data_IF_767871357620
#
_entry.id   IF_767871357620
#
_cell.length_a   1.000
_cell.length_b   1.000
_cell.length_c   1.000
_cell.angle_alpha   90.00
_cell.angle_beta   90.00
_cell.angle_gamma   90.00
#
_symmetry.space_group_name_H-M   'P 1'
#
loop_
_entity.id
_entity.type
_entity.pdbx_description
1 polymer ?
#
# COMPACT_ATOMS: atom_id res chain seq x y z
N UNK A 1 -21.66 21.16 -8.49
CA UNK A 1 -20.51 21.02 -7.63
C UNK A 1 -20.49 20.04 -6.34
N UNK A 2 -19.13 19.57 -5.60
CA UNK A 2 -19.86 18.38 -4.60
C UNK A 2 -19.84 19.22 -3.54
N UNK A 3 -21.19 18.73 -2.31
CA UNK A 3 -21.15 19.58 -1.27
C UNK A 3 -20.51 18.94 -0.18
N UNK A 4 -20.18 19.96 1.13
CA UNK A 4 -19.60 19.15 2.17
C UNK A 4 -20.06 19.80 3.16
N UNK A 5 -20.77 18.93 4.19
CA UNK A 5 -21.36 18.98 5.39
C UNK A 5 -20.44 18.87 6.68
N UNK A 6 -20.27 19.42 7.56
CA UNK A 6 -19.36 19.66 8.56
C UNK A 6 -20.28 18.88 10.15
N UNK A 7 -19.39 17.97 10.73
CA UNK A 7 -20.16 17.55 11.96
C UNK A 7 -18.93 17.30 12.97
N UNK A 8 -19.10 17.85 13.91
CA UNK A 8 -17.82 17.61 14.81
C UNK A 8 -16.67 17.21 14.32
N UNK A 9 -16.08 15.87 14.11
CA UNK A 9 -14.56 15.64 13.85
C UNK A 9 -14.79 15.51 12.50
N UNK A 10 -15.85 15.52 11.98
CA UNK A 10 -15.75 15.17 10.57
C UNK A 10 -16.89 15.75 9.45
N UNK A 11 -16.55 15.47 8.22
CA UNK A 11 -17.63 16.37 7.15
C UNK A 11 -18.07 15.09 6.04
N UNK A 12 -19.06 15.28 5.62
CA UNK A 12 -19.08 14.55 4.72
C UNK A 12 -19.21 15.48 3.21
N UNK A 13 -18.65 14.34 2.04
CA UNK A 13 -18.65 14.93 0.72
C UNK A 13 -19.12 14.54 -0.15
N UNK A 14 -20.15 14.58 -1.31
CA UNK A 14 -21.14 14.46 -1.73
C UNK A 14 -20.38 14.77 -2.91
N UNK A 15 -20.41 13.36 -3.48
CA UNK A 15 -20.08 13.22 -5.24
C UNK A 15 -21.22 13.57 -5.59
N UNK A 16 -22.68 13.01 -5.54
CA UNK A 16 -23.66 13.00 -5.97
C UNK A 16 -24.81 13.28 -4.80
N UNK A 17 -26.02 13.15 -5.21
CA UNK A 17 -27.41 13.33 -4.04
C UNK A 17 -27.20 12.70 -3.29
N UNK A 18 -27.04 11.43 -4.11
CA UNK A 18 -26.42 9.88 -2.92
C UNK A 18 -25.48 9.45 -2.71
N UNK A 19 -24.59 9.83 -3.27
CA UNK A 19 -23.58 9.47 -3.18
C UNK A 19 -22.52 9.90 -2.73
N UNK A 20 -22.07 9.75 -1.53
CA UNK A 20 -21.39 10.70 -0.24
C UNK A 20 -20.20 9.69 0.27
N UNK A 21 -19.20 10.95 0.76
CA UNK A 21 -17.88 9.99 1.34
C UNK A 21 -18.19 10.83 2.81
N UNK A 22 -17.31 10.09 3.60
CA UNK A 22 -17.27 10.90 4.81
C UNK A 22 -15.80 10.71 4.99
N UNK A 23 -15.74 12.02 6.01
CA UNK A 23 -13.91 12.03 5.76
C UNK A 23 -13.69 13.20 7.49
N UNK A 24 -12.41 12.65 7.62
CA UNK A 24 -12.19 13.78 9.17
C UNK A 24 -11.32 14.45 8.29
N UNK A 25 -12.08 15.95 9.60
CA UNK A 25 -12.39 17.16 9.57
C UNK A 25 -10.60 18.16 8.75
N UNK A 26 -9.94 16.97 9.58
CA UNK A 26 -8.30 17.39 8.87
C UNK A 26 -8.09 17.28 7.56
N UNK A 27 -8.75 16.66 6.53
CA UNK A 27 -8.77 16.60 5.49
C UNK A 27 -9.66 17.76 4.38
N UNK A 28 -10.42 18.41 5.01
CA UNK A 28 -10.98 19.81 4.54
C UNK A 28 -10.99 20.54 3.64
N UNK A 29 -9.45 21.14 4.18
CA UNK A 29 -8.48 22.27 3.41
C UNK A 29 -8.07 21.39 1.57
N UNK A 30 -8.17 20.13 2.11
CA UNK A 30 -7.69 19.57 1.17
C UNK A 30 -8.61 18.93 -0.48
N UNK A 31 -9.80 18.88 0.11
CA UNK A 31 -10.88 18.25 -0.52
C UNK A 31 -12.12 19.68 -0.83
N UNK A 32 -11.64 20.91 -0.17
CA UNK A 32 -11.87 22.23 -0.99
C UNK A 32 -11.41 22.74 -2.24
N UNK A 33 -9.84 22.57 -2.63
CA UNK A 33 -9.01 22.17 -3.53
C UNK A 33 -9.01 21.26 -4.90
N UNK A 34 -9.21 20.01 -4.48
CA UNK A 34 -9.80 19.13 -4.87
C UNK A 34 -10.67 18.10 -4.86
N UNK A 35 -11.25 18.08 -6.18
CA UNK A 35 -12.68 17.47 -6.76
C UNK A 35 -12.38 16.15 -6.54
N UNK A 36 -13.26 15.02 -6.23
CA UNK A 36 -13.03 13.56 -6.52
C UNK A 36 -13.62 13.46 -7.41
N UNK A 37 -12.96 12.39 -7.91
CA UNK A 37 -13.32 11.76 -9.35
C UNK A 37 -13.58 10.33 -8.98
N UNK A 38 -14.60 9.50 -9.77
CA UNK A 38 -14.92 8.30 -9.49
C UNK A 38 -14.71 7.68 -11.07
N UNK A 39 -13.64 6.43 -11.10
CA UNK A 39 -12.87 5.92 -12.07
C UNK A 39 -12.75 4.83 -12.42
N UNK A 40 -13.88 3.69 -12.33
CA UNK A 40 -13.84 2.22 -12.39
C UNK A 40 -13.61 1.43 -10.99
N UNK A 41 -14.46 2.39 -10.22
CA UNK A 41 -14.31 2.19 -8.73
C UNK A 41 -13.53 2.44 -7.98
N UNK A 42 -12.28 3.75 -8.36
CA UNK A 42 -11.25 3.90 -7.45
C UNK A 42 -11.96 5.60 -7.55
N UNK A 43 -11.37 6.40 -6.57
CA UNK A 43 -11.59 7.69 -6.07
C UNK A 43 -10.26 8.32 -6.27
N UNK A 44 -10.32 9.30 -7.29
CA UNK A 44 -9.23 9.77 -7.68
C UNK A 44 -9.26 11.97 -7.81
N UNK A 45 -8.19 12.54 -7.60
CA UNK A 45 -8.07 13.80 -7.47
C UNK A 45 -6.80 14.11 -8.32
N UNK A 46 -7.30 14.73 -8.96
CA UNK A 46 -6.27 15.98 -9.66
C UNK A 46 -5.38 16.46 -9.04
N UNK A 47 -3.76 16.24 -9.27
CA UNK A 47 -2.75 17.00 -8.37
C UNK A 47 -1.64 17.43 -9.14
N UNK A 48 -1.39 18.74 -9.37
CA UNK A 48 -0.26 18.78 -10.56
C UNK A 48 -0.32 18.16 -11.87
N UNK A 49 -1.46 18.22 -12.27
CA UNK A 49 -1.77 17.57 -13.29
C UNK A 49 -1.63 15.89 -13.55
N UNK A 50 -1.70 15.17 -12.37
CA UNK A 50 -1.59 14.14 -12.12
C UNK A 50 -2.62 13.16 -11.61
N UNK A 51 -3.21 11.98 -11.88
CA UNK A 51 -4.47 11.46 -11.37
C UNK A 51 -3.94 10.60 -10.00
N UNK A 52 -4.66 11.25 -8.84
CA UNK A 52 -3.83 10.45 -7.77
C UNK A 52 -4.97 9.95 -6.70
N UNK A 53 -4.78 8.20 -6.29
CA UNK A 53 -5.82 7.42 -5.84
C UNK A 53 -5.82 8.29 -4.23
N UNK A 54 -7.13 8.77 -3.81
CA UNK A 54 -7.40 9.54 -2.61
C UNK A 54 -6.84 8.41 -1.50
N UNK A 55 -6.72 6.75 -1.42
CA UNK A 55 -6.19 6.05 -0.55
C UNK A 55 -4.57 6.60 -0.03
N UNK A 56 -3.74 7.00 -1.07
CA UNK A 56 -2.43 7.45 -0.68
C UNK A 56 -2.12 8.60 0.03
N UNK A 57 -3.37 9.25 0.53
CA UNK A 57 -3.19 10.05 1.97
C UNK A 57 -3.39 9.27 2.93
N UNK A 58 -3.43 8.38 2.96
CA UNK A 58 -3.73 7.19 4.03
C UNK A 58 -2.30 6.16 4.68
N UNK A 59 -1.26 6.55 3.31
CA UNK A 59 -0.35 6.05 2.79
C UNK A 59 -0.37 4.30 2.22
N UNK A 60 -1.22 4.39 1.88
CA UNK A 60 -2.02 2.69 1.15
C UNK A 60 -1.59 2.89 -0.07
N UNK A 61 -0.52 1.90 -0.56
CA UNK A 61 -0.22 2.10 -1.70
C UNK A 61 -1.03 1.62 -2.86
N UNK A 62 -0.40 2.31 -3.99
CA UNK A 62 -1.14 2.08 -5.55
C UNK A 62 -1.52 0.27 -5.34
N UNK A 63 -2.81 -0.03 -5.84
CA UNK A 63 -3.25 -2.03 -6.82
C UNK A 63 -2.96 -2.48 -5.11
N UNK A 64 -3.85 -1.71 -4.02
CA UNK A 64 -4.13 -2.25 -2.43
C UNK A 64 -5.50 -2.74 -2.76
N UNK A 65 -5.75 -3.73 -2.11
CA UNK A 65 -7.04 -4.54 -2.28
C UNK A 65 -7.98 -4.56 -0.60
N UNK A 66 -8.92 -3.82 -1.01
CA UNK A 66 -9.91 -3.82 0.26
C UNK A 66 -10.47 -4.47 1.00
N UNK A 67 -9.62 -5.22 2.19
CA UNK A 67 -9.85 -6.83 2.59
C UNK A 67 -8.55 -7.88 3.15
N UNK A 68 -7.99 -7.08 2.02
CA UNK A 68 -7.01 -8.00 1.79
C UNK A 68 -5.28 -6.79 2.42
N UNK A 69 -5.18 -5.69 2.09
CA UNK A 69 -4.02 -4.82 2.31
C UNK A 69 -4.45 -3.86 3.54
N UNK A 70 -5.93 -3.55 3.34
CA UNK A 70 -6.59 -2.57 4.43
C UNK A 70 -7.99 -3.11 4.61
N UNK A 71 -8.53 -2.62 5.62
CA UNK A 71 -10.15 -2.66 5.99
C UNK A 71 -10.60 -1.43 6.59
N UNK A 72 -12.01 -1.40 6.14
CA UNK A 72 -12.89 -0.23 6.63
C UNK A 72 -13.35 -0.72 8.20
N UNK A 73 -12.53 -0.20 9.37
CA UNK A 73 -13.32 -0.98 10.69
C UNK A 73 -14.75 -1.03 11.02
N UNK A 74 -15.66 -0.28 10.65
CA UNK A 74 -17.08 -0.41 10.66
C UNK A 74 -17.58 -1.12 9.32
N UNK A 75 -16.80 -1.51 8.49
CA UNK A 75 -17.34 -2.33 7.58
C UNK A 75 -17.74 -1.34 6.26
N UNK A 76 -17.80 -0.18 6.65
CA UNK A 76 -18.47 1.28 6.07
C UNK A 76 -17.55 1.59 4.99
N UNK A 77 -17.77 1.01 3.84
CA UNK A 77 -16.35 1.64 2.68
C UNK A 77 -16.55 2.74 2.58
N UNK A 78 -17.64 3.79 2.40
CA UNK A 78 -17.87 5.45 2.43
C UNK A 78 -17.14 5.90 3.42
N UNK A 79 -16.60 5.67 4.42
CA UNK A 79 -16.24 6.07 5.97
C UNK A 79 -14.71 6.39 5.99
N UNK A 80 -13.97 7.31 5.10
CA UNK A 80 -12.75 7.76 5.25
C UNK A 80 -12.20 8.52 6.65
N UNK A 81 -12.90 8.56 7.46
CA UNK A 81 -11.89 8.99 8.65
C UNK A 81 -10.84 7.92 8.86
N UNK A 82 -9.22 9.02 9.31
CA UNK A 82 -8.39 8.01 9.82
C UNK A 82 -8.58 6.94 10.44
N UNK A 83 -9.76 7.09 11.51
CA UNK A 83 -9.85 6.12 12.64
C UNK A 83 -10.26 5.13 12.22
N UNK A 84 -10.67 4.99 11.27
CA UNK A 84 -12.06 3.95 10.48
C UNK A 84 -10.93 3.21 9.56
N UNK A 85 -10.11 3.68 8.76
CA UNK A 85 -9.03 2.70 8.12
C UNK A 85 -7.81 2.22 8.79
N UNK A 86 -7.69 0.86 8.67
CA UNK A 86 -7.24 -0.18 8.91
C UNK A 86 -5.92 -0.61 8.16
N UNK A 87 -4.50 -0.37 8.00
CA UNK A 87 -3.61 -0.62 6.77
C UNK A 87 -3.36 -2.26 7.69
N UNK A 88 -2.94 -3.05 6.77
CA UNK A 88 -3.52 -4.50 7.16
C UNK A 88 -1.76 -5.00 6.34
N UNK A 89 -1.34 -4.73 5.41
CA UNK A 89 -0.05 -4.75 4.96
C UNK A 89 0.30 -3.03 3.95
N UNK A 90 1.03 -2.79 4.42
CA UNK A 90 1.99 -1.70 3.80
C UNK A 90 3.12 -1.65 3.06
N UNK A 91 3.30 -2.86 2.65
CA UNK A 91 4.90 -3.13 2.11
C UNK A 91 4.61 -3.97 0.53
N UNK A 92 5.04 -3.30 -0.01
CA UNK A 92 5.07 -3.63 -1.86
C UNK A 92 5.48 -5.09 -1.84
N UNK A 93 5.13 -5.79 -2.87
CA UNK A 93 5.37 -7.32 -3.04
C UNK A 93 4.86 -7.96 -2.34
N UNK A 94 4.53 -7.83 -0.77
CA UNK A 94 4.30 -8.61 0.37
C UNK A 94 2.75 -8.91 0.22
N UNK A 95 2.48 -10.12 0.54
CA UNK A 95 1.14 -11.12 0.21
C UNK A 95 0.81 -11.88 1.17
N UNK A 96 0.27 -11.55 2.43
CA UNK A 96 -0.20 -12.35 4.03
C UNK A 96 -1.30 -13.65 3.34
N UNK A 97 -0.79 -14.19 3.81
CA UNK A 97 -1.98 -15.58 3.70
C UNK A 97 -1.97 -16.33 5.32
N UNK A 98 -2.55 -16.96 5.71
CA UNK A 98 -2.57 -17.73 6.68
C UNK A 98 -3.10 -19.48 6.10
N UNK A 99 -1.98 -20.45 6.65
CA UNK A 99 -2.23 -21.86 6.43
C UNK A 99 -1.77 -22.56 7.43
N UNK A 100 -2.96 -23.47 7.84
CA UNK A 100 -2.70 -24.31 8.89
C UNK A 100 -2.80 -23.56 10.37
N UNK A 101 -3.15 -22.57 10.19
CA UNK A 101 -3.45 -21.52 11.77
C UNK A 101 -1.98 -20.37 11.97
N UNK A 102 -1.20 -20.63 10.72
CA UNK A 102 0.08 -19.89 10.97
C UNK A 102 -0.28 -18.71 9.65
N UNK A 103 0.90 -17.74 10.25
CA UNK A 103 0.82 -16.87 9.13
C UNK A 103 1.68 -17.00 8.31
N UNK A 104 1.45 -16.21 7.04
CA UNK A 104 2.82 -16.63 5.73
C UNK A 104 2.74 -15.38 5.19
N UNK A 105 3.76 -14.75 4.68
CA UNK A 105 4.21 -13.79 4.20
C UNK A 105 5.09 -13.96 2.38
N UNK A 106 4.57 -14.33 1.35
CA UNK A 106 5.05 -14.42 0.06
C UNK A 106 5.12 -13.16 -0.28
N UNK A 107 6.59 -13.30 -1.10
CA UNK A 107 7.44 -11.75 -1.81
C UNK A 107 6.98 -12.44 -3.07
N UNK A 108 6.86 -11.43 -3.98
CA UNK A 108 6.94 -11.17 -5.68
C UNK A 108 7.31 -10.18 -5.81
N UNK A 109 8.14 -9.87 -7.10
CA UNK A 109 8.68 -8.45 -7.64
C UNK A 109 8.02 -9.21 -9.05
N UNK A 110 8.25 -8.03 -9.65
CA UNK A 110 7.57 -7.98 -11.12
C UNK A 110 8.98 -7.80 -11.92
N UNK A 111 8.98 -8.40 -12.75
CA UNK A 111 10.56 -8.33 -13.74
C UNK A 111 9.21 -8.50 -15.39
N UNK A 112 9.37 -9.22 -16.25
CA UNK A 112 8.46 -9.13 -17.24
C UNK A 112 6.89 -10.24 -17.14
N UNK A 113 7.14 -10.35 -15.89
CA UNK A 113 5.62 -11.00 -15.19
C UNK A 113 5.92 -11.46 -13.93
N UNK A 114 5.36 -11.76 -12.49
CA UNK A 114 5.79 -12.13 -11.21
C UNK A 114 6.19 -13.07 -10.76
N UNK A 115 7.65 -13.01 -10.16
CA UNK A 115 7.75 -13.76 -9.68
C UNK A 115 8.64 -13.80 -8.19
N UNK A 116 8.21 -15.00 -7.96
CA UNK A 116 8.39 -15.34 -6.45
C UNK A 116 9.82 -14.84 -6.02
N UNK A 117 10.08 -14.28 -4.84
CA UNK A 117 11.26 -13.96 -4.16
C UNK A 117 11.38 -15.10 -3.20
N UNK A 118 10.44 -14.97 -2.29
CA UNK A 118 10.24 -16.25 -1.05
C UNK A 118 9.37 -16.05 -0.35
N UNK A 119 9.23 -16.61 0.84
CA UNK A 119 8.08 -16.90 1.74
C UNK A 119 8.78 -17.29 3.17
N UNK A 120 8.37 -15.85 3.65
CA UNK A 120 8.47 -15.94 5.40
C UNK A 120 7.57 -15.75 6.37
N UNK A 121 8.19 -15.51 7.24
CA UNK A 121 7.34 -16.11 8.83
C UNK A 121 6.49 -14.91 9.55
N UNK A 122 7.35 -13.45 8.95
CA UNK A 122 6.63 -12.15 9.47
C UNK A 122 6.93 -11.11 7.86
N UNK A 123 6.38 -10.21 8.51
CA UNK A 123 5.85 -9.02 7.63
C UNK A 123 7.27 -8.16 7.45
N UNK A 124 8.08 -8.18 8.36
CA UNK A 124 9.55 -7.31 8.64
C UNK A 124 9.79 -8.17 7.60
N UNK A 125 10.38 -8.85 8.19
CA UNK A 125 11.36 -10.06 7.00
C UNK A 125 10.73 -10.16 5.47
N UNK A 126 9.94 -10.33 5.42
CA UNK A 126 9.52 -10.15 3.83
C UNK A 126 9.51 -9.24 3.04
N UNK A 127 9.12 -7.82 3.62
CA UNK A 127 9.49 -6.42 3.25
C UNK A 127 11.04 -6.53 3.07
N UNK A 128 12.24 -6.69 3.76
CA UNK A 128 13.16 -6.56 3.74
C UNK A 128 13.73 -7.44 2.57
N UNK A 129 13.36 -8.53 2.41
CA UNK A 129 13.59 -9.28 1.70
C UNK A 129 12.96 -8.88 -0.12
N UNK A 130 12.23 -8.36 -0.69
CA UNK A 130 11.57 -7.27 -1.33
C UNK A 130 12.66 -6.89 -1.65
N UNK A 131 13.29 -5.61 -0.57
CA UNK A 131 14.31 -4.60 -1.18
C UNK A 131 15.37 -5.15 -1.66
N UNK A 132 15.80 -6.78 -0.76
CA UNK A 132 16.94 -6.96 -1.40
C UNK A 132 16.95 -7.77 -2.41
N UNK A 133 15.34 -8.34 -3.10
CA UNK A 133 15.44 -8.87 -4.40
C UNK A 133 15.41 -7.74 -5.82
N UNK A 134 15.09 -6.24 -5.17
CA UNK A 134 15.21 -5.23 -5.88
C UNK A 134 16.86 -5.03 -6.20
N UNK A 135 17.75 -5.11 -4.97
CA UNK A 135 19.06 -4.79 -4.65
C UNK A 135 19.42 -5.58 -5.71
N UNK A 136 19.12 -6.98 -5.68
CA UNK A 136 20.03 -7.96 -6.79
C UNK A 136 19.84 -7.85 -8.11
N UNK A 137 18.23 -7.47 -8.24
CA UNK A 137 18.09 -7.27 -9.92
C UNK A 137 18.92 -6.10 -10.80
N UNK A 138 18.65 -4.73 -9.64
CA UNK A 138 19.44 -3.58 -10.16
C UNK A 138 21.14 -3.58 -10.55
N UNK A 139 21.58 -4.54 -9.50
CA UNK A 139 22.95 -5.09 -9.78
C UNK A 139 23.00 -6.25 -11.19
N UNK A 140 22.44 -6.42 -11.06
CA UNK A 140 22.13 -7.30 -12.73
C UNK A 140 21.69 -6.65 -13.95
N UNK A 141 21.45 -5.18 -13.23
CA UNK A 141 21.10 -4.26 -14.53
C UNK A 141 20.03 -4.14 -15.02
N UNK A 142 19.16 -4.64 -14.27
CA UNK A 142 17.54 -4.16 -14.02
C UNK A 142 17.34 -2.86 -14.36
N UNK A 143 16.84 -2.02 -14.79
CA UNK A 143 16.23 -0.67 -14.85
C UNK A 143 15.17 -0.28 -14.79
N UNK A 144 14.15 -1.70 -13.98
CA UNK A 144 12.64 -1.19 -13.13
C UNK A 144 13.17 -0.41 -12.10
N UNK A 145 12.20 0.62 -11.90
CA UNK A 145 12.48 1.24 -10.45
C UNK A 145 11.35 0.80 -9.59
N UNK A 146 11.86 -0.19 -8.66
CA UNK A 146 11.23 -0.52 -7.80
C UNK A 146 11.24 0.20 -6.26
N UNK A 147 9.88 0.26 -5.92
CA UNK A 147 9.17 0.77 -4.32
C UNK A 147 10.44 0.32 -3.21
N UNK A 148 10.62 1.26 -2.30
CA UNK A 148 11.33 0.46 -1.35
C UNK A 148 10.53 -0.02 -0.07
N UNK A 149 10.69 -0.69 0.77
CA UNK A 149 9.58 -0.76 2.07
C UNK A 149 11.09 -0.23 3.13
N UNK A 150 10.49 0.27 3.95
CA UNK A 150 10.35 0.74 5.07
C UNK A 150 9.87 0.10 6.47
N UNK A 151 10.06 -0.78 6.90
CA UNK A 151 9.91 -1.65 7.81
C UNK A 151 9.93 -0.80 9.66
N UNK A 152 8.77 -0.85 10.04
CA UNK A 152 9.01 0.50 10.79
C UNK A 152 9.25 -0.52 12.45
N UNK A 153 9.96 -0.07 13.48
CA UNK A 153 9.95 0.06 15.08
C UNK A 153 11.56 -1.42 14.63
N UNK A 154 12.46 -1.11 13.58
CA UNK A 154 13.47 -1.72 13.60
C UNK A 154 14.98 -1.37 13.79
N UNK A 155 15.68 -1.53 14.20
CA UNK A 155 17.00 -0.90 14.23
C UNK A 155 17.69 -0.84 12.97
N UNK A 156 19.19 0.03 12.46
CA UNK A 156 19.38 -0.42 11.82
C UNK A 156 20.68 -1.75 11.58
N UNK A 157 20.88 -2.04 12.70
CA UNK A 157 21.48 -3.37 13.14
C UNK A 157 20.68 -4.58 12.78
N UNK A 158 19.30 -4.60 13.05
CA UNK A 158 18.49 -5.91 12.96
C UNK A 158 17.86 -5.85 11.13
N UNK A 159 17.79 -4.75 10.78
CA UNK A 159 17.38 -4.21 9.28
C UNK A 159 18.65 -5.18 8.94
N UNK A 160 19.74 -4.74 8.65
CA UNK A 160 21.64 -5.53 8.35
C UNK A 160 21.30 -6.80 8.53
N UNK A 161 21.02 -7.48 9.85
CA UNK A 161 21.22 -8.72 10.11
C UNK A 161 20.32 -9.72 9.32
N UNK A 162 19.18 -9.20 8.91
CA UNK A 162 18.20 -10.07 8.74
C UNK A 162 18.37 -9.76 6.61
N UNK A 163 18.68 -8.59 6.53
CA UNK A 163 19.30 -8.60 4.58
C UNK A 163 20.44 -9.76 4.36
N UNK A 164 21.31 -9.39 5.26
CA UNK A 164 22.32 -10.51 5.35
C UNK A 164 21.97 -12.11 5.20
N UNK A 165 20.99 -12.45 5.90
CA UNK A 165 20.65 -13.74 6.33
C UNK A 165 19.86 -13.88 5.52
N UNK A 166 18.70 -13.20 5.00
CA UNK A 166 17.62 -13.74 4.80
C UNK A 166 17.69 -14.28 3.00
N UNK A 167 16.75 -15.38 2.80
CA UNK A 167 17.19 -16.16 1.40
C UNK A 167 16.51 -15.68 0.37
N UNK A 168 16.78 -15.36 -0.88
CA UNK A 168 16.52 -14.90 -1.61
C UNK A 168 15.97 -15.90 -2.78
N UNK A 169 15.23 -16.36 -4.11
CA UNK A 169 15.17 -17.10 -4.85
C UNK A 169 15.68 -17.18 -5.81
N UNK A 170 16.82 -18.65 -6.08
CA UNK A 170 17.31 -18.37 -7.04
C UNK A 170 17.18 -17.82 -8.55
N UNK A 171 15.83 -17.94 -8.98
CA UNK A 171 15.46 -17.40 -9.50
C UNK A 171 15.72 -15.75 -9.91
N UNK A 172 15.74 -15.29 -8.82
CA UNK A 172 16.02 -13.98 -9.29
C UNK A 172 17.67 -14.00 -8.62
N UNK A 173 18.37 -14.52 -8.08
CA UNK A 173 19.89 -14.23 -7.85
C UNK A 173 20.65 -14.82 -9.10
N UNK A 174 20.05 -15.28 -10.28
CA UNK A 174 20.06 -15.98 -11.75
C UNK A 174 20.16 -14.96 -12.58
N UNK A 175 19.25 -13.94 -12.24
CA UNK A 175 18.75 -13.16 -13.67
C UNK A 175 19.54 -12.05 -13.81
N UNK A 176 19.93 -11.62 -15.02
CA UNK A 176 21.30 -11.20 -15.88
C UNK A 176 19.96 -10.34 -17.35
N UNK A 177 20.39 -9.36 -16.98
CA UNK A 177 20.01 -8.09 -18.26
C UNK A 177 20.89 -7.43 -19.05
#
# INVERSE_FOLDING_TARGET
GSEMCIRDSYFTYYIEETDFLKFSVDDLFYYTTHSIMRRGGHLFVADYGMQVNILSRYGIREHSVCGRDYLFANGDRTDYRYGNIIIINPYHGVFHYIKNGRDYYKVKIHINGDYVVGTYPTAVEAAIAYNKAADILHAAGCTINYPENYPENISAISYASIYNSIRISSKIRECRF
#
